data_IF_246780264258
#
_entry.id   IF_246780264258
#
_cell.length_a   1.000
_cell.length_b   1.000
_cell.length_c   1.000
_cell.angle_alpha   90.00
_cell.angle_beta   90.00
_cell.angle_gamma   90.00
#
_symmetry.space_group_name_H-M   'P 1'
#
loop_
_entity.id
_entity.type
_entity.pdbx_description
1 polymer ?
#
# COMPACT_ATOMS: atom_id res chain seq x y z
N UNK A 1 9.96 15.96 -2.06
CA UNK A 1 10.36 15.24 -2.82
C UNK A 1 10.06 15.68 -3.69
N UNK A 2 8.40 15.47 -3.28
CA UNK A 2 7.26 15.45 -4.71
C UNK A 2 6.83 16.67 -4.55
N UNK A 3 6.45 17.37 -3.47
CA UNK A 3 6.22 18.80 -3.66
C UNK A 3 7.34 19.73 -2.96
N UNK A 4 8.30 20.31 -3.31
CA UNK A 4 9.45 20.84 -2.98
C UNK A 4 9.07 22.52 -2.76
N UNK A 5 8.99 22.41 -1.53
CA UNK A 5 8.89 24.40 -1.03
C UNK A 5 9.60 24.33 0.66
N UNK A 6 9.73 25.31 0.74
CA UNK A 6 10.35 26.19 2.28
C UNK A 6 11.91 26.03 1.85
N UNK A 7 12.34 26.24 0.88
CA UNK A 7 13.77 27.11 0.41
C UNK A 7 13.52 27.81 -0.90
N UNK A 8 14.46 28.72 -1.03
CA UNK A 8 15.11 29.25 -2.39
C UNK A 8 16.06 29.40 -3.17
N UNK A 9 15.90 29.05 -4.32
CA UNK A 9 17.46 28.89 -4.99
C UNK A 9 17.80 30.27 -5.41
N UNK A 10 18.75 30.88 -5.22
CA UNK A 10 19.90 31.76 -5.31
C UNK A 10 21.22 31.39 -5.73
N UNK A 11 21.48 31.72 -7.33
CA UNK A 11 22.49 31.62 -7.56
C UNK A 11 23.07 29.84 -7.74
N UNK A 12 21.94 28.97 -8.26
CA UNK A 12 21.62 28.02 -7.95
C UNK A 12 22.47 27.09 -6.65
N UNK A 13 22.27 28.19 -6.12
CA UNK A 13 22.31 27.37 -4.18
C UNK A 13 21.11 27.57 -3.57
N UNK A 14 20.80 26.20 -2.75
CA UNK A 14 19.70 26.51 -1.99
C UNK A 14 20.00 26.85 -0.62
N UNK A 15 18.97 28.32 -0.75
CA UNK A 15 18.84 29.33 0.64
C UNK A 15 17.55 29.19 1.11
N UNK A 16 17.52 30.39 2.74
CA UNK A 16 16.54 30.67 2.81
C UNK A 16 15.24 29.79 3.39
N UNK A 17 16.47 28.29 4.24
CA UNK A 17 15.41 27.14 4.52
C UNK A 17 14.47 27.25 5.67
N UNK A 18 13.23 27.14 5.26
CA UNK A 18 12.16 27.07 6.29
C UNK A 18 11.84 25.27 6.68
N UNK A 19 12.53 24.82 7.98
CA UNK A 19 12.51 23.26 7.88
C UNK A 19 10.98 23.28 8.14
N UNK A 20 10.05 23.62 8.80
CA UNK A 20 8.53 23.28 8.96
C UNK A 20 8.08 23.59 7.44
N UNK A 21 8.27 23.99 6.95
CA UNK A 21 7.38 24.14 5.53
C UNK A 21 7.85 22.94 5.08
N UNK A 22 9.17 22.53 4.78
CA UNK A 22 9.25 21.75 3.90
C UNK A 22 8.84 20.29 4.57
N UNK A 23 9.21 20.39 5.83
CA UNK A 23 8.55 19.08 6.82
C UNK A 23 7.23 18.39 6.16
N UNK A 24 5.64 20.08 6.18
CA UNK A 24 4.49 19.81 6.31
C UNK A 24 4.28 20.28 4.58
N UNK A 25 4.98 19.94 3.75
CA UNK A 25 4.87 20.25 2.60
C UNK A 25 3.63 19.84 1.91
N UNK A 26 2.97 20.40 0.46
CA UNK A 26 1.64 20.01 0.46
C UNK A 26 0.98 18.23 0.54
N UNK A 27 1.96 17.22 0.19
CA UNK A 27 2.19 15.97 0.00
C UNK A 27 2.02 15.29 1.38
N UNK A 28 2.51 15.85 1.96
CA UNK A 28 2.86 15.06 3.50
C UNK A 28 1.88 14.81 4.04
N UNK A 29 0.25 15.46 4.48
CA UNK A 29 -0.46 14.62 5.05
C UNK A 29 -0.82 13.70 4.39
N UNK A 30 -1.15 13.58 2.91
CA UNK A 30 -1.66 12.21 2.27
C UNK A 30 -0.79 11.08 2.04
N UNK A 31 1.04 11.36 1.73
CA UNK A 31 1.85 10.22 1.62
C UNK A 31 1.83 9.52 2.90
N UNK A 32 1.71 10.56 4.35
CA UNK A 32 2.20 10.09 5.53
C UNK A 32 0.80 9.11 6.08
N UNK A 33 -0.05 9.62 6.07
CA UNK A 33 -1.04 8.77 6.63
C UNK A 33 -1.47 8.03 5.02
N UNK A 34 -1.09 7.45 4.40
CA UNK A 34 -1.61 6.68 3.32
C UNK A 34 -0.34 5.60 3.49
N UNK A 35 0.51 5.81 3.51
CA UNK A 35 1.89 4.69 4.17
C UNK A 35 1.52 4.24 5.37
N UNK A 36 1.29 5.06 6.40
CA UNK A 36 0.80 4.25 7.69
C UNK A 36 -0.15 3.31 7.39
N UNK A 37 -1.88 3.77 7.43
CA UNK A 37 -2.55 2.65 6.54
C UNK A 37 -2.45 1.80 5.71
N UNK A 38 -1.31 1.55 4.58
CA UNK A 38 -0.72 0.74 4.45
C UNK A 38 -0.22 -0.45 5.03
N UNK A 39 0.81 0.27 5.63
CA UNK A 39 1.07 -0.76 6.75
C UNK A 39 0.52 -1.17 7.84
N UNK A 40 -0.33 -0.86 8.29
CA UNK A 40 -1.49 -1.52 9.39
C UNK A 40 -2.04 -2.53 7.84
N UNK A 41 -2.51 -2.29 6.92
CA UNK A 41 -3.49 -3.20 6.34
C UNK A 41 -2.68 -4.56 5.90
N UNK A 42 -1.19 -4.25 5.44
CA UNK A 42 -0.24 -5.38 5.29
C UNK A 42 0.28 -6.33 6.46
N UNK A 43 0.20 -5.37 7.48
CA UNK A 43 0.70 -6.33 8.72
C UNK A 43 -0.51 -7.15 8.95
N UNK A 44 -1.74 -6.33 9.33
CA UNK A 44 -2.75 -6.88 9.84
C UNK A 44 -3.23 -8.64 8.71
N UNK A 45 -3.11 -8.08 7.46
CA UNK A 45 -3.62 -9.28 6.47
C UNK A 45 -2.50 -10.52 6.43
N UNK A 46 -1.20 -10.13 6.47
CA UNK A 46 -0.08 -10.65 6.63
C UNK A 46 -0.07 -10.97 8.03
N UNK A 47 -0.57 -11.19 9.11
CA UNK A 47 -0.64 -11.80 10.66
C UNK A 47 -1.88 -12.47 10.32
N UNK A 48 -2.74 -12.39 9.81
CA UNK A 48 -4.04 -13.09 9.50
C UNK A 48 -3.81 -14.64 8.41
N UNK A 49 -3.02 -14.03 7.60
CA UNK A 49 -2.37 -15.15 6.47
C UNK A 49 -2.14 -16.43 7.55
N UNK A 50 -1.29 -15.85 8.53
CA UNK A 50 -0.03 -16.94 9.37
C UNK A 50 -1.36 -17.72 9.87
N UNK A 51 -2.42 -17.56 10.60
CA UNK A 51 -3.09 -17.81 11.36
C UNK A 51 -4.46 -18.99 10.59
N UNK A 52 -4.43 -18.31 9.36
CA UNK A 52 -5.36 -18.92 8.26
C UNK A 52 -4.93 -20.32 8.20
N UNK A 53 -3.22 -20.06 7.85
CA UNK A 53 -3.00 -21.64 7.42
C UNK A 53 -2.65 -22.48 8.68
N UNK A 54 -2.73 -22.22 9.95
CA UNK A 54 -2.83 -23.11 10.79
C UNK A 54 -3.95 -23.67 10.88
N UNK A 55 -5.46 -22.72 10.79
CA UNK A 55 -6.44 -23.45 10.85
C UNK A 55 -6.84 -24.11 9.64
N UNK A 56 -6.32 -24.17 8.59
CA UNK A 56 -6.53 -24.61 7.40
C UNK A 56 -5.86 -25.79 7.74
N UNK A 57 -4.60 -25.67 8.28
CA UNK A 57 -3.68 -27.58 9.14
C UNK A 57 -4.64 -28.11 10.07
N UNK A 58 -5.59 -27.44 10.46
CA UNK A 58 -6.61 -28.35 11.49
C UNK A 58 -6.39 -27.76 12.84
N UNK A 59 -5.39 -26.75 13.18
CA UNK A 59 -5.09 -26.13 14.40
C UNK A 59 -6.46 -25.08 14.66
N UNK A 60 -7.08 -25.36 15.57
CA UNK A 60 -8.17 -25.17 15.54
C UNK A 60 -8.63 -24.92 17.54
N UNK A 61 -7.42 -24.46 18.18
CA UNK A 61 -7.42 -23.88 19.53
C UNK A 61 -7.71 -22.70 19.89
N UNK A 62 -8.11 -21.49 20.70
CA UNK A 62 -9.03 -20.45 21.01
C UNK A 62 -7.45 -19.50 20.81
N UNK A 63 -6.68 -20.19 20.60
CA UNK A 63 -5.15 -19.41 20.30
C UNK A 63 -5.30 -18.57 18.63
N UNK A 64 -5.38 -19.98 17.90
CA UNK A 64 -5.30 -19.72 16.51
C UNK A 64 -6.72 -18.49 16.17
N UNK A 65 -7.76 -19.12 16.36
CA UNK A 65 -8.53 -18.27 16.10
C UNK A 65 -8.68 -16.88 16.81
N UNK A 66 -8.87 -16.46 18.02
CA UNK A 66 -8.24 -15.00 18.76
C UNK A 66 -7.20 -14.15 18.29
N UNK A 67 -5.79 -15.05 17.48
CA UNK A 67 -5.18 -14.04 16.36
C UNK A 67 -5.44 -13.58 15.20
N UNK A 68 -6.25 -14.92 14.61
CA UNK A 68 -6.40 -14.69 12.87
C UNK A 68 -8.27 -13.13 13.78
N UNK A 69 -8.90 -13.39 14.72
CA UNK A 69 -9.43 -12.46 15.08
C UNK A 69 -8.64 -10.96 15.16
N UNK A 70 -8.05 -10.57 15.89
CA UNK A 70 -6.91 -9.71 16.42
C UNK A 70 -6.24 -8.94 15.06
N UNK A 71 -5.74 -9.86 14.50
CA UNK A 71 -5.40 -9.24 12.96
C UNK A 71 -6.01 -9.07 11.81
N UNK A 72 -7.86 -9.56 11.63
CA UNK A 72 -8.52 -9.49 11.14
C UNK A 72 -9.18 -7.87 11.32
N UNK A 73 -9.07 -7.59 12.47
CA UNK A 73 -9.67 -6.72 13.26
C UNK A 73 -8.78 -5.37 12.43
N UNK A 74 -7.90 -5.60 12.79
CA UNK A 74 -6.60 -4.27 12.57
C UNK A 74 -6.25 -4.24 10.75
N UNK A 75 -6.98 -5.61 9.94
CA UNK A 75 -6.36 -5.51 8.52
C UNK A 75 -7.68 -4.53 8.06
N UNK A 76 -8.83 -5.47 8.47
CA UNK A 76 -10.53 -5.19 7.88
C UNK A 76 -10.80 -3.50 8.49
N UNK A 77 -10.13 -2.93 9.57
CA UNK A 77 -10.67 -1.72 9.78
C UNK A 77 -9.64 -0.73 9.12
N UNK A 78 -8.44 -1.06 8.90
CA UNK A 78 -7.25 0.35 8.07
C UNK A 78 -8.27 0.17 6.90
N UNK A 79 -8.00 -0.97 6.34
CA UNK A 79 -8.74 -0.64 4.26
C UNK A 79 -9.85 -0.19 3.72
N UNK A 80 -11.07 0.25 4.13
CA UNK A 80 -11.93 1.44 3.91
C UNK A 80 -11.02 2.89 4.11
N UNK A 81 -10.22 3.28 5.36
CA UNK A 81 -9.47 4.23 5.35
C UNK A 81 -8.82 4.33 4.66
N UNK A 82 -7.60 3.21 4.14
CA UNK A 82 -6.83 3.08 3.32
C UNK A 82 -7.46 3.87 1.51
N UNK A 83 -8.47 3.38 1.22
CA UNK A 83 -9.27 3.03 0.11
C UNK A 83 -9.53 4.95 0.39
N UNK A 84 -10.01 5.37 1.12
CA UNK A 84 -10.52 6.97 1.20
C UNK A 84 -9.58 7.55 0.68
N UNK A 85 -8.34 7.57 1.45
CA UNK A 85 -7.34 8.32 1.72
C UNK A 85 -6.14 8.19 0.20
N UNK A 86 -6.51 6.67 -0.29
CA UNK A 86 -6.10 6.85 -1.48
C UNK A 86 -6.66 7.16 -2.80
N UNK A 87 -8.02 7.40 -2.53
CA UNK A 87 -9.34 8.54 -3.69
C UNK A 87 -8.71 9.69 -3.10
N UNK A 88 -8.11 10.54 -1.95
CA UNK A 88 -8.03 11.67 -1.56
C UNK A 88 -6.55 11.84 -2.03
N UNK A 89 -5.45 11.07 -2.21
CA UNK A 89 -4.46 11.51 -2.31
C UNK A 89 -4.29 11.53 -3.93
N UNK A 90 -5.10 10.59 -4.82
CA UNK A 90 -5.11 10.63 -6.33
C UNK A 90 -5.62 12.04 -6.59
N UNK A 91 -6.76 12.64 -5.79
CA UNK A 91 -7.36 14.06 -5.90
C UNK A 91 -6.16 15.08 -5.93
N UNK A 92 -5.32 15.01 -4.85
CA UNK A 92 -4.07 16.00 -4.74
C UNK A 92 -3.57 15.86 -5.85
N UNK A 93 -3.07 14.53 -6.76
CA UNK A 93 -2.24 14.77 -7.82
C UNK A 93 -2.58 15.25 -8.89
N UNK A 94 -4.04 15.53 -9.00
CA UNK A 94 -4.43 16.19 -9.91
C UNK A 94 -4.26 17.78 -10.25
N UNK A 95 -3.88 17.94 -9.21
CA UNK A 95 -3.32 19.93 -8.61
C UNK A 95 -1.77 19.73 -8.35
N UNK A 96 -1.41 18.51 -7.79
CA UNK A 96 0.06 18.53 -7.52
C UNK A 96 1.32 18.39 -8.53
N UNK A 97 1.01 16.97 -9.31
CA UNK A 97 1.68 16.38 -10.15
C UNK A 97 0.77 15.85 -10.88
N UNK A 98 0.21 16.33 -11.88
CA UNK A 98 -0.98 15.93 -13.17
C UNK A 98 -0.56 15.05 -14.42
N UNK A 99 0.75 15.12 -14.19
CA UNK A 99 1.68 14.33 -15.14
C UNK A 99 1.35 12.69 -14.92
N UNK A 100 2.06 12.77 -13.29
CA UNK A 100 1.96 11.45 -12.23
C UNK A 100 0.13 10.76 -12.02
N UNK A 101 -0.65 11.90 -12.20
CA UNK A 101 -2.16 11.03 -12.33
C UNK A 101 -1.96 10.56 -13.56
N UNK A 102 -1.85 11.30 -14.77
CA UNK A 102 -1.66 11.00 -16.35
C UNK A 102 -1.49 9.32 -16.41
N UNK A 103 -0.27 9.06 -16.02
CA UNK A 103 0.00 8.17 -16.21
C UNK A 103 0.30 7.03 -15.23
N UNK A 104 -0.92 7.14 -13.75
CA UNK A 104 -1.74 6.25 -13.38
C UNK A 104 -3.03 5.67 -14.11
N UNK A 105 -3.50 6.77 -14.57
CA UNK A 105 -4.91 6.46 -15.15
C UNK A 105 -4.63 6.23 -16.95
N UNK A 106 -3.54 6.46 -17.50
CA UNK A 106 -3.28 6.00 -19.02
C UNK A 106 -3.90 7.04 -20.02
N UNK A 107 -3.53 8.45 -19.25
CA UNK A 107 -4.50 9.58 -19.68
C UNK A 107 -3.44 10.43 -21.07
N UNK A 108 -3.25 9.96 -22.01
CA UNK A 108 -2.54 10.51 -22.95
C UNK A 108 -2.74 11.88 -23.83
N UNK A 109 -4.09 11.96 -23.87
CA UNK A 109 -4.64 12.76 -24.47
C UNK A 109 -5.09 13.83 -23.34
N UNK A 110 -5.24 15.47 -23.07
CA UNK A 110 -6.38 16.09 -22.19
C UNK A 110 -7.70 15.93 -23.14
N UNK A 111 -8.39 15.44 -22.23
CA UNK A 111 -9.38 15.33 -22.42
C UNK A 111 -10.59 15.74 -21.10
N UNK A 112 -11.89 15.89 -21.49
CA UNK A 112 -13.23 16.42 -21.00
C UNK A 112 -13.89 15.22 -20.76
N UNK A 113 -14.09 14.81 -19.49
CA UNK A 113 -15.30 13.59 -19.10
C UNK A 113 -14.13 12.24 -19.84
N UNK A 114 -12.71 12.59 -18.83
CA UNK A 114 -11.90 11.59 -18.88
C UNK A 114 -12.59 10.07 -18.36
N UNK A 115 -12.82 8.89 -18.79
CA UNK A 115 -13.42 7.26 -18.76
C UNK A 115 -11.98 7.35 -17.41
N UNK A 116 -12.64 6.33 -16.06
CA UNK A 116 -11.72 5.59 -15.55
C UNK A 116 -11.35 4.53 -16.07
N UNK A 117 -9.95 4.23 -16.40
CA UNK A 117 -9.54 2.73 -17.38
C UNK A 117 -9.17 1.89 -16.34
N UNK A 118 -10.12 0.48 -16.25
CA UNK A 118 -9.51 -0.27 -15.29
C UNK A 118 -8.95 -1.47 -15.58
N UNK A 119 -6.91 -1.78 -15.31
CA UNK A 119 -6.32 -2.54 -15.98
C UNK A 119 -6.62 -2.09 -17.25
N UNK A 120 -5.79 -2.92 -18.13
CA UNK A 120 -5.87 -2.76 -19.51
C UNK A 120 -3.75 -2.95 -19.67
N UNK A 121 -3.43 -2.50 -20.78
CA UNK A 121 -1.95 -2.60 -21.26
C UNK A 121 -2.03 -1.49 -21.79
N UNK A 122 -0.85 -0.63 -21.44
CA UNK A 122 -0.53 0.66 -22.15
C UNK A 122 0.62 0.77 -23.69
N UNK A 123 0.31 0.84 -24.29
CA UNK A 123 1.18 1.17 -25.78
C UNK A 123 1.42 2.19 -26.02
N UNK A 124 2.18 2.54 -25.65
CA UNK A 124 3.11 3.79 -26.22
C UNK A 124 3.23 4.51 -27.52
N UNK A 125 2.96 3.70 -28.57
CA UNK A 125 3.60 3.85 -29.80
C UNK A 125 1.87 4.33 -30.38
N UNK A 126 0.40 3.87 -29.83
CA UNK A 126 -0.60 4.38 -30.18
C UNK A 126 -1.40 5.25 -29.16
N UNK A 127 -0.82 5.46 -27.81
CA UNK A 127 -0.49 6.71 -27.28
C UNK A 127 -2.07 6.21 -26.32
N UNK A 128 -2.51 4.55 -26.04
CA UNK A 128 -3.84 4.06 -25.98
C UNK A 128 -3.34 3.10 -24.66
N UNK A 129 -4.12 2.92 -23.85
CA UNK A 129 -4.69 1.54 -22.99
C UNK A 129 -5.44 0.78 -23.39
N UNK A 130 -4.76 -0.63 -23.96
CA UNK A 130 -5.71 -1.39 -24.50
C UNK A 130 -6.37 -2.69 -23.89
N UNK A 131 -7.45 -3.08 -24.27
CA UNK A 131 -7.95 -3.96 -23.37
C UNK A 131 -8.73 -3.31 -22.00
N UNK A 132 -8.74 -2.17 -21.60
CA UNK A 132 -8.99 -1.93 -20.33
C UNK A 132 -10.62 -1.74 -20.06
N UNK A 133 -11.14 -1.63 -19.19
CA UNK A 133 -12.61 -1.81 -19.18
C UNK A 133 -12.74 0.13 -18.17
N UNK A 134 -13.53 0.56 -19.56
CA UNK A 134 -13.76 1.69 -19.45
C UNK A 134 -14.98 2.72 -18.79
N UNK A 135 -15.02 3.28 -17.78
CA UNK A 135 -16.17 3.63 -17.32
C UNK A 135 -16.30 5.51 -17.38
N UNK A 136 -17.34 5.60 -18.40
CA UNK A 136 -17.20 6.62 -19.02
C UNK A 136 -17.47 7.83 -18.20
N UNK A 137 -16.65 8.90 -17.80
CA UNK A 137 -16.83 10.18 -17.15
C UNK A 137 -16.11 9.74 -15.87
N UNK A 138 -15.90 8.81 -15.63
CA UNK A 138 -15.39 8.13 -13.67
C UNK A 138 -14.52 9.25 -13.81
N UNK A 139 -13.12 9.63 -14.26
CA UNK A 139 -12.18 9.82 -13.73
C UNK A 139 -12.15 11.23 -13.56
N UNK A 140 -12.95 11.68 -14.45
CA UNK A 140 -13.43 13.03 -14.46
C UNK A 140 -14.13 13.30 -12.72
N UNK A 141 -15.05 12.72 -12.59
CA UNK A 141 -15.64 12.24 -11.21
C UNK A 141 -15.24 12.14 -10.07
N UNK A 142 -14.04 11.03 -10.34
CA UNK A 142 -13.38 10.83 -8.85
C UNK A 142 -12.51 11.83 -8.57
N UNK A 143 -11.35 12.51 -9.86
CA UNK A 143 -10.16 13.25 -9.83
C UNK A 143 -10.79 14.79 -9.33
N UNK A 144 -12.09 14.82 -9.58
CA UNK A 144 -12.26 16.62 -9.59
C UNK A 144 -13.94 16.98 -9.07
N UNK A 145 -14.49 15.62 -8.97
CA UNK A 145 -15.84 15.93 -8.53
C UNK A 145 -16.99 16.10 -9.57
N UNK A 146 -16.40 16.59 -10.92
CA UNK A 146 -17.78 16.59 -11.88
C UNK A 146 -17.03 15.73 -12.99
N UNK A 147 -18.47 15.67 -13.40
CA UNK A 147 -18.05 14.60 -15.20
C UNK A 147 -18.02 15.70 -16.30
N UNK A 148 -17.89 16.60 -16.01
CA UNK A 148 -17.44 17.31 -17.07
C UNK A 148 -16.40 17.88 -16.79
N UNK A 149 -15.44 17.61 -15.47
CA UNK A 149 -14.14 18.51 -15.93
C UNK A 149 -13.02 17.79 -16.75
N UNK A 150 -11.52 18.89 -17.25
CA UNK A 150 -10.83 18.41 -17.78
C UNK A 150 -9.53 17.68 -16.95
N UNK A 151 -9.13 16.81 -17.59
CA UNK A 151 -7.99 15.92 -17.18
C UNK A 151 -6.74 16.28 -18.13
N UNK A 152 -5.71 16.76 -17.35
CA UNK A 152 -4.79 17.30 -17.64
C UNK A 152 -3.67 15.95 -18.30
N UNK A 153 -3.62 15.56 -19.92
CA UNK A 153 -3.03 14.20 -20.26
C UNK A 153 -1.15 14.56 -20.39
N UNK A 154 -0.72 13.56 -21.12
CA UNK A 154 0.66 13.23 -21.20
C UNK A 154 1.03 14.48 -22.27
N UNK A 155 0.07 14.48 -23.30
CA UNK A 155 0.09 15.84 -24.00
C UNK A 155 0.37 17.06 -24.23
N UNK A 156 0.80 17.69 -22.78
CA UNK A 156 0.90 18.78 -22.54
C UNK A 156 2.22 19.13 -21.91
N UNK A 157 2.95 17.56 -21.64
CA UNK A 157 4.32 17.69 -21.37
C UNK A 157 5.33 17.41 -22.38
N UNK A 158 6.87 17.91 -22.46
CA UNK A 158 7.43 17.25 -23.05
C UNK A 158 7.49 15.95 -23.26
N UNK A 159 7.78 15.15 -23.93
CA UNK A 159 8.23 13.25 -24.37
C UNK A 159 9.54 13.14 -22.83
N UNK A 160 10.41 14.22 -22.83
CA UNK A 160 11.75 13.79 -22.08
C UNK A 160 11.06 14.03 -20.75
N UNK A 161 10.36 14.74 -20.17
CA UNK A 161 9.08 15.24 -19.07
C UNK A 161 8.10 14.41 -18.18
N UNK A 162 7.80 13.11 -19.03
CA UNK A 162 6.73 12.73 -18.78
C UNK A 162 7.46 11.04 -18.10
N UNK A 163 6.40 11.11 -16.60
CA UNK A 163 6.43 9.67 -15.90
C UNK A 163 6.44 8.59 -17.42
N UNK A 164 7.05 7.28 -17.14
CA UNK A 164 6.66 6.39 -17.59
C UNK A 164 5.51 5.73 -17.36
N UNK A 165 4.06 5.53 -18.64
CA UNK A 165 2.96 4.44 -17.92
C UNK A 165 3.07 3.85 -18.30
N UNK A 166 3.94 2.89 -18.81
CA UNK A 166 3.59 1.60 -19.14
C UNK A 166 4.22 0.85 -17.68
N UNK A 167 4.99 1.39 -16.93
CA UNK A 167 5.12 0.84 -15.67
C UNK A 167 3.96 1.43 -14.21
N UNK A 168 4.05 2.42 -14.40
CA UNK A 168 3.10 3.45 -13.87
C UNK A 168 1.57 2.92 -13.63
N UNK A 169 1.32 2.88 -14.73
CA UNK A 169 -0.50 2.80 -14.79
C UNK A 169 -0.68 0.87 -14.54
N UNK A 170 0.11 -0.10 -14.52
CA UNK A 170 -0.72 -1.42 -14.25
C UNK A 170 0.32 -1.81 -12.40
N UNK A 171 1.18 -0.60 -12.13
CA UNK A 171 1.33 -0.64 -10.90
C UNK A 171 0.05 -0.15 -10.19
N UNK A 172 0.08 1.04 -10.55
CA UNK A 172 -2.02 1.42 -9.84
C UNK A 172 -3.03 0.50 -9.82
N UNK A 173 -3.10 -0.31 -10.83
CA UNK A 173 -4.00 -0.83 -11.08
C UNK A 173 -4.12 -2.30 -10.09
N UNK A 174 -2.78 -2.64 -10.05
CA UNK A 174 -2.71 -4.16 -9.18
C UNK A 174 -2.49 -3.48 -7.52
N UNK A 175 -2.40 -2.22 -7.68
CA UNK A 175 -2.37 -1.97 -5.95
C UNK A 175 -4.10 -1.57 -5.82
N UNK A 176 -4.36 -0.71 -6.39
CA UNK A 176 -5.77 -0.67 -6.43
C UNK A 176 -6.94 -1.84 -6.36
N UNK A 177 -6.83 -2.71 -7.27
CA UNK A 177 -7.11 -4.31 -7.28
C UNK A 177 -6.68 -5.25 -6.14
N UNK A 178 -5.39 -5.10 -5.50
CA UNK A 178 -5.20 -5.50 -4.53
C UNK A 178 -5.82 -5.34 -2.91
N UNK A 179 -5.60 -3.84 -3.07
CA UNK A 179 -6.22 -2.88 -1.94
C UNK A 179 -8.32 -3.26 -1.73
N UNK A 180 -8.89 -3.29 -2.90
CA UNK A 180 -10.10 -3.88 -2.92
C UNK A 180 -10.13 -5.57 -3.04
N UNK A 181 -9.80 -6.22 -3.25
CA UNK A 181 -9.18 -7.77 -2.43
C UNK A 181 -9.17 -7.59 -1.50
N UNK A 182 -8.28 -7.01 -0.78
CA UNK A 182 -8.55 -6.86 0.86
C UNK A 182 -9.92 -6.44 1.64
N UNK A 183 -10.13 -5.52 0.93
CA UNK A 183 -11.59 -4.76 1.26
C UNK A 183 -12.74 -6.26 1.45
N UNK A 184 -13.29 -6.93 0.18
CA UNK A 184 -13.81 -7.54 -0.23
C UNK A 184 -13.47 -8.62 0.69
N UNK A 185 -12.44 -9.12 1.44
CA UNK A 185 -11.92 -10.47 2.12
C UNK A 185 -12.33 -9.83 3.33
N UNK A 186 -11.50 -9.06 4.27
CA UNK A 186 -12.28 -8.03 5.69
C UNK A 186 -13.78 -7.82 5.43
N UNK A 187 -14.74 -7.33 4.69
CA UNK A 187 -16.03 -7.47 4.51
C UNK A 187 -16.88 -9.09 4.85
N UNK A 188 -16.44 -9.69 4.05
CA UNK A 188 -16.82 -10.93 3.89
C UNK A 188 -16.50 -11.70 5.45
N UNK A 189 -15.58 -11.99 6.15
CA UNK A 189 -15.13 -12.58 7.25
C UNK A 189 -16.19 -11.56 8.17
N UNK A 190 -16.33 -10.39 8.35
CA UNK A 190 -16.99 -10.00 9.24
C UNK A 190 -18.05 -10.00 9.47
N UNK A 191 -18.45 -10.02 7.96
CA UNK A 191 -20.51 -10.58 7.47
C UNK A 191 -20.67 -11.51 8.08
N UNK A 192 -19.76 -12.62 7.96
CA UNK A 192 -20.41 -13.83 8.46
C UNK A 192 -19.97 -13.93 9.87
N UNK A 193 -19.06 -13.46 10.31
CA UNK A 193 -18.62 -13.19 12.01
C UNK A 193 -20.41 -12.92 12.19
N UNK A 194 -20.84 -11.77 12.04
CA UNK A 194 -22.03 -11.29 12.83
C UNK A 194 -22.98 -11.97 12.42
N UNK A 195 -23.11 -12.43 11.22
CA UNK A 195 -24.19 -13.50 10.28
C UNK A 195 -24.29 -14.91 11.09
N UNK A 196 -23.38 -15.36 11.90
CA UNK A 196 -23.00 -16.72 12.48
C UNK A 196 -22.83 -16.75 14.56
N UNK A 197 -23.67 -15.50 14.53
CA UNK A 197 -23.83 -15.18 16.25
C UNK A 197 -22.05 -15.25 16.93
N UNK A 198 -21.62 -14.10 16.40
CA UNK A 198 -20.09 -13.89 16.37
C UNK A 198 -18.90 -15.26 16.65
N UNK A 199 -19.13 -16.31 15.69
CA UNK A 199 -18.76 -17.59 15.60
C UNK A 199 -17.51 -17.46 14.59
N UNK A 200 -15.62 -17.34 14.81
CA UNK A 200 -15.17 -17.12 13.89
C UNK A 200 -15.52 -18.18 12.51
N UNK A 201 -15.60 -17.56 11.02
CA UNK A 201 -15.98 -17.87 10.09
C UNK A 201 -14.32 -18.89 9.67
N UNK A 202 -14.70 -20.11 9.40
CA UNK A 202 -13.46 -22.14 9.66
C UNK A 202 -13.97 -21.83 7.94
N UNK A 203 -14.26 -21.37 6.97
CA UNK A 203 -14.55 -21.60 5.57
C UNK A 203 -13.38 -22.05 4.60
N UNK A 204 -12.94 -22.80 3.96
CA UNK A 204 -11.71 -23.33 3.56
C UNK A 204 -11.52 -22.04 2.36
N UNK A 205 -12.63 -21.17 1.61
CA UNK A 205 -12.76 -20.74 0.33
C UNK A 205 -12.09 -18.85 1.11
N UNK A 206 -13.12 -18.94 2.29
CA UNK A 206 -12.18 -17.60 2.99
C UNK A 206 -10.81 -17.64 3.65
N UNK A 207 -10.68 -18.62 4.23
CA UNK A 207 -9.58 -18.87 5.10
C UNK A 207 -8.16 -18.78 3.79
N UNK A 208 -8.34 -19.33 2.74
CA UNK A 208 -7.58 -19.28 1.01
C UNK A 208 -7.32 -18.22 0.78
N UNK A 209 -8.50 -17.50 0.69
CA UNK A 209 -8.56 -15.66 0.30
C UNK A 209 -8.21 -14.81 1.50
N UNK A 210 -7.90 -14.87 2.75
CA UNK A 210 -7.20 -14.36 3.65
C UNK A 210 -5.75 -14.75 3.59
N UNK A 211 -5.43 -15.89 3.34
CA UNK A 211 -4.04 -16.27 2.81
C UNK A 211 -3.52 -15.62 1.98
N UNK A 212 -4.64 -15.48 0.43
CA UNK A 212 -3.61 -14.43 -0.64
C UNK A 212 -4.15 -13.40 -0.02
N UNK A 213 -4.62 -12.63 0.90
CA UNK A 213 -4.73 -11.40 0.79
C UNK A 213 -3.75 -10.42 1.64
N UNK A 214 -3.27 -11.85 2.37
CA UNK A 214 -1.12 -11.22 3.30
C UNK A 214 -0.23 -10.96 2.50
N UNK A 215 0.00 -11.89 1.32
CA UNK A 215 0.95 -11.67 0.36
C UNK A 215 0.65 -10.39 -0.59
N UNK A 216 -0.86 -10.68 -1.34
CA UNK A 216 -0.53 -9.92 -1.79
C UNK A 216 -0.75 -8.34 -1.27
N UNK A 217 -0.94 -7.76 0.01
CA UNK A 217 -1.36 -6.74 0.89
C UNK A 217 0.10 -6.00 0.36
N UNK A 218 1.01 -6.75 1.18
CA UNK A 218 2.69 -6.53 0.67
C UNK A 218 3.28 -6.31 -0.58
N UNK A 219 2.50 -6.56 -1.36
CA UNK A 219 3.04 -6.49 -2.99
C UNK A 219 2.66 -4.99 -3.03
N UNK A 220 1.32 -4.81 -2.65
CA UNK A 220 0.46 -3.85 -2.72
C UNK A 220 1.12 -2.21 -2.42
N UNK A 221 2.12 -2.70 -1.44
CA UNK A 221 2.92 -1.71 -1.18
C UNK A 221 4.23 -1.42 -1.93
N UNK A 222 4.72 -2.52 -2.37
CA UNK A 222 5.44 -2.36 -3.34
C UNK A 222 5.25 -1.68 -4.47
N UNK A 223 3.82 -1.98 -5.23
CA UNK A 223 3.48 -1.28 -6.39
C UNK A 223 3.25 0.29 -6.24
N UNK A 224 2.52 0.86 -4.99
CA UNK A 224 2.15 1.95 -4.31
C UNK A 224 3.53 2.74 -4.82
N UNK A 225 4.53 2.21 -4.17
CA UNK A 225 5.35 3.08 -4.29
C UNK A 225 6.43 2.65 -5.66
N UNK A 226 6.55 2.02 -6.41
CA UNK A 226 6.35 2.01 -8.51
C UNK A 226 5.46 3.61 -8.39
N UNK A 227 4.04 3.43 -8.35
CA UNK A 227 3.75 4.09 -8.49
C UNK A 227 4.16 5.93 -8.34
N UNK A 228 4.40 6.29 -6.84
CA UNK A 228 4.76 7.04 -6.51
C UNK A 228 5.95 7.52 -6.33
N UNK A 229 6.99 6.38 -7.00
CA UNK A 229 8.95 6.97 -7.47
C UNK A 229 8.53 6.87 -8.78
N UNK A 230 8.07 6.26 -9.87
CA UNK A 230 8.55 5.83 -10.86
C UNK A 230 7.43 7.01 -11.66
N UNK A 231 6.38 7.29 -10.96
CA UNK A 231 5.44 8.16 -11.73
C UNK A 231 5.98 9.59 -10.78
N UNK A 232 7.23 9.85 -10.20
CA UNK A 232 7.99 11.16 -10.51
C UNK A 232 9.00 11.16 -11.34
N UNK A 233 9.37 10.28 -11.63
CA UNK A 233 10.26 10.46 -13.08
C UNK A 233 10.32 11.57 -13.96
N UNK A 234 10.38 12.29 -14.49
CA UNK A 234 12.36 12.06 -14.48
C UNK A 234 12.85 12.76 -13.35
N UNK A 235 12.06 13.50 -12.57
CA UNK A 235 12.50 14.00 -11.10
C UNK A 235 13.20 13.52 -10.14
N UNK A 236 14.09 13.75 -9.66
CA UNK A 236 14.98 13.47 -8.12
C UNK A 236 14.18 14.34 -7.43
N UNK A 237 14.01 15.57 -7.52
CA UNK A 237 13.29 16.54 -7.26
C UNK A 237 11.75 17.56 -8.12
N UNK A 238 11.02 17.13 -8.08
CA UNK A 238 9.82 17.47 -8.98
C UNK A 238 10.12 18.89 -9.28
N UNK A 239 10.18 19.18 -10.37
CA UNK A 239 10.47 20.37 -11.50
C UNK A 239 11.84 21.19 -11.05
N UNK A 240 12.09 20.30 -10.49
CA UNK A 240 13.80 21.08 -9.88
C UNK A 240 15.42 20.58 -10.34
N UNK A 241 15.21 19.09 -9.74
CA UNK A 241 16.76 18.15 -10.18
C UNK A 241 16.22 16.70 -11.37
N UNK A 242 16.60 16.91 -12.10
CA UNK A 242 16.47 15.73 -13.14
C UNK A 242 17.72 14.42 -12.47
N UNK A 243 16.89 13.05 -12.77
CA UNK A 243 17.47 12.12 -12.68
C UNK A 243 18.95 11.97 -13.06
N UNK A 244 19.08 12.26 -14.37
CA UNK A 244 20.48 12.38 -15.39
C UNK A 244 21.24 13.43 -14.76
N UNK A 245 21.07 14.53 -14.05
CA UNK A 245 21.49 15.53 -13.29
C UNK A 245 22.29 14.66 -11.76
N UNK A 246 21.65 14.24 -11.41
CA UNK A 246 21.39 13.80 -9.75
C UNK A 246 22.54 12.34 -10.12
N UNK A 247 23.45 11.58 -11.27
CA UNK A 247 23.65 10.64 -11.25
C UNK A 247 25.31 10.83 -11.65
N UNK A 248 26.01 10.30 -10.23
CA UNK A 248 27.55 10.49 -9.98
C UNK A 248 28.08 9.73 -11.37
N UNK A 249 29.85 9.89 -11.66
CA UNK A 249 30.37 8.98 -12.71
C UNK A 249 31.61 8.59 -11.76
N UNK A 250 31.05 8.36 -10.76
CA UNK A 250 31.99 7.34 -10.06
C UNK A 250 31.69 5.83 -9.82
N UNK A 251 33.82 5.76 -10.46
CA UNK A 251 33.94 4.17 -10.93
C UNK A 251 33.20 3.01 -9.87
N UNK A 252 33.05 1.90 -10.01
CA UNK A 252 32.93 0.51 -9.52
C UNK A 252 31.36 0.69 -8.77
N UNK A 253 30.63 1.51 -9.22
CA UNK A 253 28.93 1.41 -8.79
C UNK A 253 27.91 -0.13 -8.92
N UNK A 254 28.57 -0.77 -10.21
CA UNK A 254 28.27 -1.77 -10.55
C UNK A 254 28.48 -2.62 -9.56
N UNK A 255 30.11 -3.11 -9.30
CA UNK A 255 30.32 -3.63 -8.07
C UNK A 255 29.70 -3.74 -6.68
N UNK A 256 29.58 -1.88 -5.83
CA UNK A 256 28.86 -1.82 -4.58
C UNK A 256 27.59 -2.41 -4.87
N UNK A 257 26.72 -2.52 -5.87
CA UNK A 257 24.97 -2.58 -6.60
C UNK A 257 25.27 -4.05 -6.19
N UNK A 258 25.96 -4.76 -6.93
CA UNK A 258 26.13 -6.34 -6.83
C UNK A 258 26.40 -6.73 -5.29
N UNK A 259 27.48 -6.16 -4.40
CA UNK A 259 27.81 -6.47 -3.14
C UNK A 259 26.56 -6.13 -1.87
N UNK A 260 25.57 -4.83 -2.34
CA UNK A 260 24.53 -5.06 -1.22
C UNK A 260 23.38 -5.73 -1.54
N UNK A 261 23.19 -6.14 -2.91
CA UNK A 261 22.17 -6.86 -3.64
C UNK A 261 22.61 -8.33 -3.17
N UNK A 262 24.18 -8.82 -3.26
CA UNK A 262 23.74 -10.25 -2.63
C UNK A 262 23.49 -10.22 -0.72
N UNK A 263 24.14 -8.93 -0.06
CA UNK A 263 23.88 -9.20 1.65
C UNK A 263 21.88 -9.21 1.59
N UNK A 264 21.28 -8.34 0.98
CA UNK A 264 20.25 -8.47 1.27
C UNK A 264 19.16 -9.82 0.98
N UNK A 265 19.55 -10.21 -0.02
CA UNK A 265 19.35 -11.95 -0.49
C UNK A 265 19.37 -12.22 0.68
N UNK A 266 20.95 -12.70 1.09
CA UNK A 266 21.44 -13.37 2.44
C UNK A 266 20.56 -12.88 3.32
N UNK A 267 20.52 -11.46 3.89
CA UNK A 267 19.57 -11.44 4.44
C UNK A 267 18.08 -11.72 4.65
N UNK A 268 17.45 -11.90 3.48
CA UNK A 268 16.27 -12.14 3.35
C UNK A 268 16.32 -13.57 3.46
N UNK A 269 16.63 -14.78 2.68
CA UNK A 269 16.74 -15.78 3.47
C UNK A 269 17.07 -16.07 4.95
N UNK A 270 18.13 -15.81 5.55
CA UNK A 270 18.42 -15.76 6.70
C UNK A 270 17.24 -15.38 7.67
N UNK A 271 16.32 -14.62 7.15
CA UNK A 271 14.95 -14.13 7.97
C UNK A 271 13.91 -14.91 8.13
N UNK A 272 13.83 -15.26 6.37
CA UNK A 272 12.70 -16.56 6.38
C UNK A 272 12.83 -17.79 6.65
N UNK A 273 14.52 -17.92 6.93
CA UNK A 273 14.55 -19.40 7.19
C UNK A 273 14.30 -19.67 9.26
N UNK A 274 14.49 -18.16 9.63
CA UNK A 274 14.45 -18.10 11.02
C UNK A 274 12.65 -17.82 11.48
N UNK A 275 11.96 -17.48 10.96
CA UNK A 275 10.97 -17.34 10.86
C UNK A 275 9.86 -18.70 10.59
N UNK A 276 10.28 -19.38 9.43
CA UNK A 276 9.47 -20.47 9.62
C UNK A 276 10.24 -21.77 10.61
N UNK A 277 11.32 -21.39 10.90
CA UNK A 277 11.92 -21.97 12.20
C UNK A 277 10.92 -22.01 13.41
N UNK A 278 11.25 -20.96 13.74
CA UNK A 278 10.32 -19.81 14.71
C UNK A 278 8.64 -20.71 14.69
N UNK A 279 8.17 -20.25 13.39
CA UNK A 279 6.66 -21.13 13.58
C UNK A 279 6.32 -22.54 13.69
N UNK A 280 7.50 -23.30 13.33
CA UNK A 280 7.39 -25.09 13.58
C UNK A 280 7.93 -25.47 14.64
N UNK A 281 8.35 -24.04 15.69
CA UNK A 281 8.58 -24.10 17.27
C UNK A 281 7.26 -24.88 18.02
N UNK A 282 6.85 -25.30 18.77
CA UNK A 282 5.74 -25.59 19.74
C UNK A 282 6.29 -24.34 20.68
N UNK A 283 5.10 -23.43 20.69
CA UNK A 283 4.71 -22.30 21.46
C UNK A 283 5.28 -22.93 23.26
N UNK A 284 5.95 -21.95 23.88
CA UNK A 284 6.29 -22.69 25.53
C UNK A 284 5.22 -22.36 25.83
N UNK A 285 4.32 -23.74 26.92
CA UNK A 285 3.73 -23.85 27.59
C UNK A 285 3.78 -22.14 28.48
N UNK A 286 2.47 -21.54 28.15
CA UNK A 286 2.50 -20.32 28.97
C UNK A 286 1.90 -20.95 30.58
N UNK A 287 3.06 -20.83 31.46
CA UNK A 287 2.44 -20.46 33.12
C UNK A 287 2.14 -19.43 33.41
N UNK A 288 0.61 -19.36 32.86
CA UNK A 288 0.07 -17.71 33.95
C UNK A 288 0.44 -17.77 35.68
N UNK A 289 0.82 -17.02 35.98
CA UNK A 289 0.88 -16.82 37.76
C UNK A 289 -0.85 -16.93 37.99
N UNK A 290 -1.29 -18.18 38.70
CA UNK A 290 -2.55 -18.04 39.26
C UNK A 290 -2.66 -16.82 40.05
N UNK A 291 -3.06 -15.71 39.57
CA UNK A 291 -3.37 -14.37 40.08
C UNK A 291 -4.47 -14.24 41.11
N UNK A 292 -5.20 -15.35 41.54
CA UNK A 292 -6.00 -15.13 43.05
C UNK A 292 -6.36 -16.48 42.99
N UNK A 293 -5.57 -16.97 44.15
CA UNK A 293 -6.32 -18.39 44.76
C UNK A 293 -7.43 -17.35 45.32
N UNK A 294 -9.06 -18.53 45.62
CA UNK A 294 -9.70 -17.84 45.99
C UNK A 294 -10.13 -17.95 47.18
N UNK A 295 -9.77 -16.86 48.11
CA UNK A 295 -9.95 -16.31 49.53
C UNK A 295 -11.64 -16.34 49.93
N UNK A 296 -12.03 -17.68 49.69
CA UNK A 296 -13.62 -17.97 49.89
C UNK A 296 -13.34 -19.10 50.96
N UNK A 297 -12.94 -19.12 51.84
CA UNK A 297 -12.87 -19.93 52.98
C UNK A 297 -12.77 -19.78 54.31
N UNK A 298 -12.92 -18.58 54.65
CA UNK A 298 -12.47 -18.59 56.21
C UNK A 298 -13.73 -17.89 56.93
N UNK A 299 -14.97 -18.09 56.54
CA UNK A 299 -16.68 -17.73 57.47
C UNK A 299 -17.07 -19.05 57.84
N UNK A 300 -16.80 -19.87 58.05
CA UNK A 300 -17.67 -21.00 58.73
C UNK A 300 -16.83 -22.26 60.20
N UNK A 301 -17.22 -21.23 60.60
CA UNK A 301 -17.21 -22.31 61.94
C UNK A 301 -16.37 -22.10 63.33
N UNK A 302 -16.69 -21.22 64.28
CA UNK A 302 -17.22 -21.63 65.39
C UNK A 302 -17.08 -20.88 66.71
N UNK A 303 -18.69 -21.72 67.52
CA UNK A 303 -18.68 -21.15 68.84
C UNK A 303 -19.34 -19.71 69.27
#
# INVERSE_FOLDING_TARGET
MNTPVGFQITHGQVTGINPLQAILNPSTPYETTHMLLAAYVATGFGVAAIYAIQILRGKREPYYRKGLMLAMALGAIAIPFQIFDGDLSARSLADLQPAKLAAMEGVFHTEKGAPVKIGGIVDDKTGQVLFAIEIPDGLSILARGDPHATIVGLDKYAPQDRPDPFFVHPSFDGMVGSGFFALLIGGVFWLLYFRRKRIVPENRLLLWGIVLAGPLSFVAIELGWIVTELGRQPWVIYNILRTSDAVTTAPGLGISFAIFSGIYVVLAITLIVLLLRLARSPLPKQEWPVLVSSSSEEKGGTK
#
